data_IF_902032902945
#
_entry.id   IF_902032902945
#
_cell.length_a   1.000
_cell.length_b   1.000
_cell.length_c   1.000
_cell.angle_alpha   90.00
_cell.angle_beta   90.00
_cell.angle_gamma   90.00
#
_symmetry.space_group_name_H-M   'P 1'
#
loop_
_entity.id
_entity.type
_entity.pdbx_description
1 polymer ?
#
# COMPACT_ATOMS: atom_id res chain seq x y z
N UNK A 1 2.42 -29.15 35.00
CA UNK A 1 0.99 -29.01 34.45
C UNK A 1 1.32 -29.05 32.87
N UNK A 2 0.46 -29.87 32.20
CA UNK A 2 0.20 -29.53 30.57
C UNK A 2 -1.08 -28.54 30.78
N UNK A 3 -1.19 -27.88 29.75
CA UNK A 3 -2.34 -27.03 28.97
C UNK A 3 -2.59 -27.06 27.39
N UNK A 4 -3.33 -27.96 27.22
CA UNK A 4 -3.59 -28.43 25.81
C UNK A 4 -4.44 -27.30 25.57
N UNK A 5 -4.07 -26.78 24.33
CA UNK A 5 -5.10 -25.47 23.40
C UNK A 5 -5.92 -26.59 22.29
N UNK A 6 -7.24 -26.20 21.80
CA UNK A 6 -7.94 -27.04 21.21
C UNK A 6 -7.88 -25.98 19.74
N UNK A 7 -7.73 -26.68 18.46
CA UNK A 7 -7.85 -25.64 17.36
C UNK A 7 -9.07 -26.15 16.64
N UNK A 8 -9.58 -25.09 16.57
CA UNK A 8 -11.35 -24.87 15.96
C UNK A 8 -10.88 -25.09 14.07
N UNK A 9 -11.34 -25.63 13.62
CA UNK A 9 -11.04 -25.39 12.03
C UNK A 9 -12.22 -25.70 11.44
N UNK A 10 -12.77 -24.74 10.58
CA UNK A 10 -14.16 -23.95 10.19
C UNK A 10 -13.45 -24.81 8.23
N UNK A 11 -14.29 -25.40 8.25
CA UNK A 11 -14.32 -26.23 6.22
C UNK A 11 -16.22 -26.14 5.69
N UNK A 12 -16.17 -25.39 5.19
CA UNK A 12 -17.56 -25.41 4.12
C UNK A 12 -16.68 -25.65 2.65
N UNK A 13 -17.51 -26.79 2.39
CA UNK A 13 -17.41 -27.82 0.92
C UNK A 13 -18.68 -28.24 0.44
N UNK A 14 -18.97 -27.64 -0.70
CA UNK A 14 -20.45 -28.73 -1.84
C UNK A 14 -21.47 -27.57 -1.79
N UNK A 15 -21.85 -27.44 -3.19
CA UNK A 15 -21.57 -28.02 -4.54
C UNK A 15 -22.80 -27.90 -5.64
N UNK A 16 -22.81 -27.33 -6.74
CA UNK A 16 -23.06 -27.33 -7.81
C UNK A 16 -24.78 -27.48 -8.38
N UNK A 17 -24.68 -27.59 -9.29
CA UNK A 17 -26.18 -27.31 -10.41
C UNK A 17 -27.63 -26.65 -9.88
N UNK A 18 -28.19 -26.18 -10.71
CA UNK A 18 -28.31 -26.11 -12.25
C UNK A 18 -29.49 -26.80 -13.11
N UNK A 19 -30.45 -26.21 -13.44
CA UNK A 19 -31.18 -26.44 -14.61
C UNK A 19 -31.99 -25.52 -15.52
N UNK A 20 -31.98 -25.19 -16.67
CA UNK A 20 -32.86 -24.58 -17.47
C UNK A 20 -33.79 -25.21 -18.41
N UNK A 21 -35.47 -24.72 -18.25
CA UNK A 21 -36.44 -24.54 -19.25
C UNK A 21 -37.49 -23.85 -19.18
N UNK A 22 -38.20 -23.51 -19.92
CA UNK A 22 -39.03 -22.74 -20.31
C UNK A 22 -39.82 -22.16 -21.27
N UNK A 23 -40.08 -22.47 -22.35
CA UNK A 23 -41.02 -21.79 -23.63
C UNK A 23 -42.18 -21.25 -23.01
N UNK A 24 -43.11 -20.09 -23.80
CA UNK A 24 -43.21 -19.93 -25.66
C UNK A 24 -43.63 -18.48 -25.65
N UNK A 25 -43.83 -18.38 -26.87
CA UNK A 25 -44.47 -18.31 -28.46
C UNK A 25 -43.93 -17.52 -29.33
N UNK A 26 -44.30 -17.48 -30.55
CA UNK A 26 -44.15 -16.91 -31.84
C UNK A 26 -45.57 -15.91 -31.73
N UNK A 27 -45.78 -15.12 -33.17
CA UNK A 27 -46.26 -15.36 -34.30
C UNK A 27 -45.21 -14.42 -35.68
N UNK A 28 -45.52 -15.49 -36.47
CA UNK A 28 -45.32 -14.85 -38.04
C UNK A 28 -45.31 -14.12 -38.78
N UNK A 29 -44.41 -13.03 -39.69
CA UNK A 29 -44.96 -13.28 -41.24
C UNK A 29 -44.10 -13.24 -42.22
N UNK A 30 -44.66 -13.49 -43.66
CA UNK A 30 -43.46 -13.74 -44.66
C UNK A 30 -44.41 -12.40 -45.86
N UNK A 31 -43.47 -12.36 -46.75
CA UNK A 31 -43.30 -12.90 -47.93
C UNK A 31 -42.24 -13.43 -48.86
N UNK A 32 -41.91 -14.13 -49.66
CA UNK A 32 -41.48 -14.42 -50.91
C UNK A 32 -40.68 -13.78 -51.25
N UNK A 33 -39.35 -14.50 -51.98
CA UNK A 33 -39.00 -14.37 -53.55
C UNK A 33 -37.81 -13.30 -54.31
N UNK A 34 -37.00 -13.48 -54.42
CA UNK A 34 -36.01 -13.24 -55.40
C UNK A 34 -35.11 -14.74 -55.63
N UNK A 35 -34.59 -14.87 -57.38
CA UNK A 35 -33.57 -15.92 -57.52
C UNK A 35 -32.93 -15.46 -58.53
N UNK A 36 -31.64 -15.39 -57.98
CA UNK A 36 -30.76 -15.42 -59.18
C UNK A 36 -29.10 -16.49 -58.97
N UNK A 37 -28.48 -17.20 -59.90
CA UNK A 37 -27.44 -17.54 -59.53
C UNK A 37 -26.37 -16.83 -59.87
N UNK A 38 -25.28 -17.76 -59.47
CA UNK A 38 -23.80 -17.65 -60.13
C UNK A 38 -23.11 -16.56 -59.32
N UNK A 39 -22.58 -16.63 -59.40
CA UNK A 39 -20.66 -17.01 -59.52
C UNK A 39 -19.65 -16.81 -58.79
N UNK A 40 -18.34 -18.05 -58.52
CA UNK A 40 -17.36 -17.94 -57.92
C UNK A 40 -16.58 -16.18 -57.33
N UNK A 41 -16.20 -16.15 -55.61
CA UNK A 41 -15.52 -14.71 -55.97
C UNK A 41 -15.34 -15.15 -54.50
N UNK A 42 -13.93 -14.79 -54.91
CA UNK A 42 -12.63 -15.45 -54.09
C UNK A 42 -12.56 -15.21 -52.31
N UNK A 43 -11.45 -15.73 -51.72
CA UNK A 43 -11.48 -15.83 -50.04
C UNK A 43 -10.43 -14.88 -49.73
N UNK A 44 -10.97 -14.05 -49.44
CA UNK A 44 -10.59 -12.58 -48.02
C UNK A 44 -11.74 -12.45 -47.33
N UNK A 45 -11.22 -13.29 -46.48
CA UNK A 45 -11.56 -13.27 -44.95
C UNK A 45 -10.90 -12.48 -44.47
N UNK A 46 -11.29 -10.98 -44.91
CA UNK A 46 -10.38 -10.16 -44.24
C UNK A 46 -11.05 -9.69 -42.38
N UNK A 47 -10.01 -10.53 -41.84
CA UNK A 47 -10.21 -10.68 -40.19
C UNK A 47 -9.92 -9.13 -39.71
N UNK A 48 -10.71 -8.22 -39.39
CA UNK A 48 -11.24 -7.34 -39.01
C UNK A 48 -10.23 -7.59 -37.88
N UNK A 49 -9.14 -6.22 -37.04
CA UNK A 49 -8.69 -6.95 -35.68
C UNK A 49 -9.78 -6.38 -34.87
N UNK A 50 -10.09 -7.34 -33.82
CA UNK A 50 -10.75 -7.03 -32.83
C UNK A 50 -10.02 -6.12 -32.08
N UNK A 51 -10.22 -5.08 -31.82
CA UNK A 51 -9.58 -3.77 -30.81
C UNK A 51 -9.71 -4.72 -29.82
N UNK A 52 -8.38 -5.21 -28.90
CA UNK A 52 -8.58 -5.33 -26.95
C UNK A 52 -9.82 -4.13 -26.91
N UNK A 53 -10.50 -4.46 -25.49
CA UNK A 53 -10.77 -2.95 -24.92
C UNK A 53 -9.57 -2.26 -24.48
N UNK A 54 -9.96 -0.77 -24.66
CA UNK A 54 -8.92 0.20 -24.03
C UNK A 54 -8.91 -0.50 -22.38
N UNK A 55 -7.86 -0.39 -21.65
CA UNK A 55 -7.95 -0.63 -20.19
C UNK A 55 -8.98 0.69 -19.46
N UNK A 56 -9.92 0.53 -18.82
CA UNK A 56 -10.54 1.13 -18.15
C UNK A 56 -9.92 2.11 -17.05
N UNK A 57 -9.90 3.52 -16.80
CA UNK A 57 -8.97 4.34 -16.00
C UNK A 57 -9.05 4.04 -14.52
N UNK A 58 -7.93 4.51 -14.33
CA UNK A 58 -7.78 3.91 -12.38
C UNK A 58 -7.20 5.05 -11.80
N UNK A 59 -8.00 6.10 -11.26
CA UNK A 59 -7.19 7.07 -10.66
C UNK A 59 -6.43 7.09 -9.85
N UNK A 60 -6.70 5.86 -9.03
CA UNK A 60 -5.63 5.63 -8.06
C UNK A 60 -4.36 4.97 -8.59
N UNK A 61 -4.64 4.31 -9.55
CA UNK A 61 -3.43 3.42 -9.96
C UNK A 61 -2.76 4.19 -10.68
N UNK A 62 -3.34 5.26 -11.50
CA UNK A 62 -2.71 6.15 -12.59
C UNK A 62 -2.03 7.54 -11.97
N UNK A 63 -2.31 7.48 -10.24
CA UNK A 63 -1.69 8.35 -9.34
C UNK A 63 -0.50 8.03 -8.17
N UNK A 64 -0.58 6.12 -8.83
CA UNK A 64 0.82 5.41 -8.41
C UNK A 64 2.08 5.22 -9.99
N UNK A 65 1.41 5.59 -10.70
CA UNK A 65 2.01 4.68 -12.04
C UNK A 65 3.14 6.59 -12.23
N UNK A 66 2.43 8.04 -11.90
CA UNK A 66 3.10 9.02 -12.10
C UNK A 66 4.12 9.49 -11.12
N UNK A 67 4.56 8.64 -10.09
CA UNK A 67 5.34 8.43 -8.57
C UNK A 67 6.71 8.05 -9.14
N UNK A 68 8.15 8.83 -9.16
CA UNK A 68 8.98 8.51 -9.31
C UNK A 68 10.05 8.11 -7.98
N UNK A 69 11.20 7.45 -8.59
CA UNK A 69 12.70 7.49 -7.56
C UNK A 69 13.10 8.81 -7.30
N UNK A 70 13.12 9.21 -6.28
CA UNK A 70 13.51 10.23 -5.45
C UNK A 70 12.55 11.56 -5.23
N UNK A 71 11.41 11.30 -5.60
CA UNK A 71 10.03 12.17 -5.43
C UNK A 71 9.79 12.31 -3.73
N UNK A 72 8.98 13.25 -3.20
CA UNK A 72 8.81 12.74 -1.81
C UNK A 72 7.17 13.29 -1.63
N UNK A 73 6.25 12.46 -0.90
CA UNK A 73 5.12 12.38 -0.52
C UNK A 73 4.68 12.82 0.71
N UNK A 74 3.40 13.56 0.85
CA UNK A 74 2.86 14.00 2.08
C UNK A 74 2.08 13.04 3.25
N UNK A 75 1.69 11.82 2.25
CA UNK A 75 1.23 10.89 2.87
C UNK A 75 1.86 10.11 4.28
N UNK A 76 1.55 9.55 5.24
CA UNK A 76 2.45 8.88 6.37
C UNK A 76 1.77 7.57 6.71
N UNK A 77 2.13 6.13 7.25
CA UNK A 77 1.39 5.20 7.82
C UNK A 77 0.24 5.46 9.17
N UNK A 78 -0.69 4.57 8.65
CA UNK A 78 -1.74 5.36 9.25
C UNK A 78 -1.79 5.36 11.19
N UNK A 79 -1.62 5.62 11.99
CA UNK A 79 -1.16 5.61 13.52
C UNK A 79 -2.47 4.55 13.79
N UNK A 80 -3.14 4.11 13.44
CA UNK A 80 -4.28 3.19 13.99
C UNK A 80 -4.30 2.04 13.17
N UNK A 81 -3.74 1.76 12.08
CA UNK A 81 -3.86 0.71 10.96
C UNK A 81 -2.44 0.71 10.09
N UNK A 82 -1.98 -0.61 10.41
CA UNK A 82 -0.29 -1.07 10.17
C UNK A 82 -0.52 -0.93 8.39
N UNK A 83 -1.52 -1.39 8.33
CA UNK A 83 -1.52 -1.88 6.51
C UNK A 83 -1.87 -0.89 5.71
N UNK A 84 -2.61 0.19 6.09
CA UNK A 84 -3.04 1.49 5.72
C UNK A 84 -1.79 3.02 5.28
N UNK A 85 -2.53 4.02 5.42
CA UNK A 85 -1.73 4.89 5.10
C UNK A 85 -2.62 6.23 5.11
N UNK A 86 -2.01 7.22 4.92
CA UNK A 86 -2.80 8.71 5.70
C UNK A 86 -3.61 9.03 4.95
N UNK A 87 -3.52 8.87 3.71
CA UNK A 87 -4.47 9.20 2.28
C UNK A 87 -4.19 8.27 1.66
N UNK A 88 -5.63 8.01 0.86
CA UNK A 88 -5.65 6.97 -0.52
C UNK A 88 -4.85 7.19 -1.79
N UNK A 89 -4.25 7.99 -1.96
CA UNK A 89 -3.68 7.99 -3.12
C UNK A 89 -1.69 8.50 -2.68
N UNK A 90 -1.54 8.67 -3.27
CA UNK A 90 0.08 9.76 -3.32
C UNK A 90 0.21 10.80 -4.18
N UNK A 91 0.41 11.87 -3.59
CA UNK A 91 0.77 13.11 -4.34
C UNK A 91 2.48 13.53 -4.13
N UNK A 92 2.96 14.06 -5.36
CA UNK A 92 4.32 14.41 -5.47
C UNK A 92 4.71 15.40 -5.14
N UNK A 93 4.95 15.61 -3.58
CA UNK A 93 5.24 17.24 -3.16
C UNK A 93 6.67 17.48 -3.10
N UNK A 94 6.94 18.76 -3.07
CA UNK A 94 8.52 19.24 -2.44
C UNK A 94 8.82 18.97 -1.55
N UNK A 95 10.09 18.01 -1.25
CA UNK A 95 10.61 17.07 -0.02
C UNK A 95 10.73 18.59 1.08
N UNK A 96 10.88 19.73 0.37
CA UNK A 96 11.25 20.98 1.39
C UNK A 96 10.34 21.35 2.03
N UNK A 97 9.09 21.05 1.76
CA UNK A 97 8.03 21.18 2.48
C UNK A 97 7.95 20.72 4.33
N UNK A 98 6.94 20.82 4.94
CA UNK A 98 7.34 20.42 6.38
C UNK A 98 6.39 18.79 6.53
N UNK A 99 5.43 18.87 5.85
CA UNK A 99 4.56 17.89 5.47
C UNK A 99 5.26 16.71 4.25
N UNK A 100 5.99 17.06 3.42
CA UNK A 100 6.26 16.13 3.08
C UNK A 100 7.33 14.81 3.99
N UNK A 101 6.54 13.56 4.47
CA UNK A 101 7.02 12.50 5.46
C UNK A 101 7.63 11.60 4.93
N UNK A 102 7.68 11.45 3.51
CA UNK A 102 8.15 10.48 3.05
C UNK A 102 9.09 11.07 1.78
N UNK A 103 10.26 9.71 1.64
CA UNK A 103 10.65 9.60 0.15
C UNK A 103 10.88 8.31 -0.45
N UNK A 104 10.12 8.82 -2.03
CA UNK A 104 10.47 7.55 -2.75
C UNK A 104 11.78 6.95 -3.25
N UNK A 105 12.30 5.41 -3.06
CA UNK A 105 13.98 5.22 -3.19
C UNK A 105 13.45 3.64 -4.02
N UNK A 106 12.49 3.52 -4.51
CA UNK A 106 12.15 2.25 -5.36
C UNK A 106 10.97 2.22 -6.20
N UNK A 107 11.23 2.02 -7.13
CA UNK A 107 9.15 1.53 -7.90
C UNK A 107 9.39 -0.06 -8.46
N UNK A 108 8.57 -0.88 -7.86
CA UNK A 108 8.39 -1.94 -7.92
C UNK A 108 7.30 -2.89 -8.21
N UNK A 109 7.25 -4.47 -8.95
CA UNK A 109 6.30 -5.15 -8.67
C UNK A 109 5.59 -6.04 -7.72
N UNK A 110 6.77 -5.68 -6.84
CA UNK A 110 6.77 -6.52 -5.61
C UNK A 110 7.30 -5.51 -4.58
N UNK A 111 6.39 -6.02 -3.04
CA UNK A 111 7.15 -5.82 -1.73
C UNK A 111 8.46 -5.99 -1.35
N UNK A 112 8.28 -7.08 -2.12
CA UNK A 112 9.81 -8.24 -1.87
C UNK A 112 10.82 -7.52 -2.39
N UNK A 113 10.81 -6.66 -3.60
CA UNK A 113 11.81 -6.13 -3.88
C UNK A 113 12.14 -5.06 -3.32
N UNK A 114 11.62 -3.98 -2.76
CA UNK A 114 11.74 -3.39 -2.05
C UNK A 114 13.04 -2.74 -0.81
N UNK A 115 13.79 -4.29 -0.47
CA UNK A 115 14.37 -4.93 0.93
C UNK A 115 14.42 -3.91 2.23
N UNK A 116 13.11 -3.33 2.08
CA UNK A 116 12.89 -2.64 3.18
C UNK A 116 13.36 -2.77 4.62
N UNK A 117 14.37 -2.07 5.22
CA UNK A 117 14.45 -2.15 6.44
C UNK A 117 14.02 -1.68 7.74
N UNK A 118 13.03 -2.07 8.04
CA UNK A 118 12.03 -1.51 8.69
C UNK A 118 12.19 -0.80 9.89
N UNK A 119 13.22 -1.31 10.32
CA UNK A 119 13.82 -0.38 11.53
C UNK A 119 14.69 1.13 11.01
N UNK A 120 15.04 0.85 10.37
CA UNK A 120 15.40 2.27 9.35
C UNK A 120 14.37 3.22 8.93
N UNK A 121 13.32 2.92 9.46
CA UNK A 121 12.15 4.18 9.11
C UNK A 121 12.17 3.84 7.55
N UNK A 122 11.57 2.50 7.06
CA UNK A 122 11.51 1.95 5.73
C UNK A 122 10.47 1.27 5.46
N UNK A 123 9.34 1.44 4.24
CA UNK A 123 8.45 0.44 4.36
C UNK A 123 8.38 0.36 2.66
N UNK A 124 7.04 -0.26 2.36
CA UNK A 124 6.12 -0.08 1.05
C UNK A 124 5.25 0.57 0.64
N UNK A 125 4.18 1.43 -0.20
CA UNK A 125 2.85 1.31 -0.22
C UNK A 125 2.46 0.93 -1.66
N UNK A 126 1.20 0.16 -1.38
CA UNK A 126 1.32 -0.59 -2.68
C UNK A 126 -0.28 -0.01 -3.13
N UNK A 127 -0.05 -0.16 -4.30
CA UNK A 127 -1.47 0.28 -5.30
C UNK A 127 -2.57 -0.66 -5.39
N UNK A 128 -3.92 -0.03 -5.60
CA UNK A 128 -4.68 -1.32 -6.35
C UNK A 128 -4.16 -2.22 -6.99
N UNK A 129 -4.76 -3.25 -7.49
CA UNK A 129 -4.44 -4.22 -8.57
C UNK A 129 -5.10 -3.57 -9.94
N UNK A 130 -4.80 -3.07 -11.26
CA UNK A 130 -4.94 -2.76 -11.95
C UNK A 130 -4.92 -3.45 -13.35
N UNK A 131 -6.14 -4.18 -14.50
CA UNK A 131 -5.72 -4.92 -15.23
C UNK A 131 -4.72 -6.27 -15.48
N UNK A 132 -4.11 -6.67 -14.20
CA UNK A 132 -3.03 -7.47 -13.77
C UNK A 132 -1.80 -6.99 -12.86
N UNK A 133 -2.02 -5.77 -12.70
CA UNK A 133 -1.08 -5.55 -12.57
C UNK A 133 -0.61 -4.90 -10.84
N UNK A 134 0.73 -4.28 -10.77
CA UNK A 134 0.13 -3.48 -9.24
C UNK A 134 2.04 -2.98 -8.94
N UNK A 135 1.96 -1.84 -8.56
CA UNK A 135 2.40 -0.74 -8.46
C UNK A 135 3.27 -1.38 -6.53
N UNK A 136 4.39 -1.17 -6.22
CA UNK A 136 5.11 -0.76 -4.73
C UNK A 136 5.65 0.35 -4.76
N UNK A 137 5.60 1.50 -4.03
CA UNK A 137 6.34 2.47 -3.90
C UNK A 137 7.36 2.20 -2.83
N UNK A 138 8.62 1.83 -3.09
CA UNK A 138 9.20 1.62 -2.17
C UNK A 138 9.92 3.17 -1.18
N UNK A 139 9.59 3.18 0.17
CA UNK A 139 9.81 4.49 0.94
C UNK A 139 9.91 4.84 2.39
N UNK A 140 11.12 5.48 2.47
CA UNK A 140 11.78 5.75 3.61
C UNK A 140 11.61 7.23 4.04
N UNK A 141 11.13 7.38 5.42
CA UNK A 141 10.53 8.06 6.38
C UNK A 141 12.01 9.72 6.12
N UNK A 142 11.39 10.58 6.30
CA UNK A 142 12.26 11.89 6.08
C UNK A 142 11.64 12.97 6.94
N UNK A 143 12.52 12.51 8.50
CA UNK A 143 12.16 13.02 9.97
C UNK A 143 12.79 14.12 10.05
N UNK A 144 12.14 15.49 10.24
CA UNK A 144 12.58 16.80 10.55
C UNK A 144 12.75 16.60 12.25
N UNK A 145 13.68 17.71 12.78
CA UNK A 145 13.97 18.08 14.03
C UNK A 145 12.61 18.51 14.65
N UNK A 146 11.99 18.06 15.40
CA UNK A 146 10.59 18.54 16.28
C UNK A 146 9.31 17.43 15.94
N UNK A 147 9.77 17.11 14.72
CA UNK A 147 8.17 16.21 14.28
C UNK A 147 8.18 15.12 15.74
N UNK A 148 6.90 14.30 15.60
CA UNK A 148 6.85 13.60 16.54
C UNK A 148 6.28 12.04 15.86
N UNK A 149 6.81 11.05 16.19
CA UNK A 149 6.23 9.80 15.99
C UNK A 149 6.22 9.01 16.97
N UNK A 150 5.24 7.52 16.62
CA UNK A 150 4.65 6.66 18.00
C UNK A 150 5.94 5.64 18.41
N UNK A 151 6.17 5.64 19.69
CA UNK A 151 6.97 4.64 20.45
C UNK A 151 5.63 3.89 21.14
N UNK A 152 6.51 2.44 21.11
CA UNK A 152 5.93 1.50 21.81
C UNK A 152 6.45 0.98 23.81
N UNK A 153 5.77 0.27 24.48
CA UNK A 153 7.14 -0.68 25.36
C UNK A 153 8.08 -1.61 24.71
N UNK A 154 9.30 -1.49 25.52
CA UNK A 154 9.89 -2.51 25.16
C UNK A 154 9.76 -3.69 25.91
N UNK A 155 10.94 -4.70 25.25
CA UNK A 155 10.91 -5.85 25.50
C UNK A 155 11.53 -6.02 27.37
N UNK A 156 12.23 -5.07 27.68
CA UNK A 156 12.40 -4.87 29.13
C UNK A 156 11.77 -4.14 29.65
N UNK A 157 11.31 -4.20 30.86
CA UNK A 157 10.77 -3.46 32.13
C UNK A 157 11.26 -1.82 32.25
N UNK A 158 10.21 -1.06 31.38
CA UNK A 158 11.31 0.44 31.72
C UNK A 158 11.90 0.99 30.26
N UNK A 159 12.22 0.13 29.17
CA UNK A 159 12.04 0.81 28.22
C UNK A 159 11.42 1.09 27.33
N UNK A 160 11.75 2.17 26.38
CA UNK A 160 10.98 2.31 25.70
C UNK A 160 11.40 1.64 24.09
N UNK A 161 10.68 1.29 23.00
CA UNK A 161 11.58 0.85 21.79
C UNK A 161 10.75 1.33 20.63
N UNK A 162 11.08 1.16 19.51
CA UNK A 162 10.39 1.67 18.41
C UNK A 162 9.98 0.69 17.56
N UNK A 163 8.92 1.12 16.42
CA UNK A 163 9.31 -0.56 15.15
C UNK A 163 9.08 0.26 13.90
N UNK A 164 8.74 -0.35 12.69
CA UNK A 164 8.47 0.39 11.52
C UNK A 164 7.50 1.03 11.16
N UNK A 165 6.15 0.79 11.57
CA UNK A 165 4.82 1.24 11.70
C UNK A 165 5.02 2.27 12.55
N UNK A 166 5.78 2.39 13.80
CA UNK A 166 5.94 3.90 14.12
C UNK A 166 6.60 5.03 13.90
N UNK A 167 7.92 3.95 13.32
CA UNK A 167 8.82 5.23 12.54
C UNK A 167 8.27 5.89 11.10
N UNK A 168 7.15 4.98 11.03
CA UNK A 168 6.38 5.93 9.53
C UNK A 168 5.20 6.84 9.91
N UNK A 169 5.10 6.71 11.30
CA UNK A 169 3.85 7.65 11.87
C UNK A 169 4.25 9.12 11.57
N UNK A 170 3.67 10.41 11.85
CA UNK A 170 3.44 11.56 11.72
C UNK A 170 1.84 11.53 13.15
N UNK A 171 2.69 12.45 14.04
CA UNK A 171 1.45 12.29 15.43
C UNK A 171 2.08 13.75 16.16
N UNK A 172 0.67 14.32 16.77
CA UNK A 172 0.80 15.47 17.38
C UNK A 172 1.99 15.65 18.79
N UNK A 173 3.06 16.66 18.79
CA UNK A 173 3.69 16.26 19.94
C UNK A 173 2.86 16.83 21.12
N UNK A 174 1.60 17.93 21.06
CA UNK A 174 1.46 18.29 21.94
C UNK A 174 -0.25 17.38 22.71
N UNK A 175 -0.21 15.82 22.18
CA UNK A 175 -1.42 14.84 22.37
C UNK A 175 -0.89 14.17 23.58
N UNK A 176 -2.30 14.26 23.92
CA UNK A 176 -2.23 13.46 25.68
C UNK A 176 -2.28 11.66 25.49
N UNK A 177 -2.70 11.01 24.55
CA UNK A 177 -3.37 10.36 23.96
C UNK A 177 -2.54 9.32 22.82
N UNK A 178 -2.45 8.14 22.76
CA UNK A 178 -1.84 7.39 21.55
C UNK A 178 -3.04 6.30 21.01
N UNK A 179 -2.73 5.88 20.17
CA UNK A 179 -3.44 4.61 19.39
C UNK A 179 -2.95 3.24 20.23
N UNK A 180 -4.27 2.19 20.06
CA UNK A 180 -3.72 0.85 20.33
C UNK A 180 -2.49 0.67 19.87
N UNK A 181 -2.05 -0.30 21.30
CA UNK A 181 -0.36 -1.19 20.56
C UNK A 181 0.95 -0.14 21.10
N UNK A 182 0.79 1.19 20.93
CA UNK A 182 1.65 2.63 21.38
C UNK A 182 1.38 2.89 22.62
N UNK A 183 2.45 3.27 23.58
CA UNK A 183 2.97 3.84 24.51
C UNK A 183 3.29 5.67 24.57
N UNK A 184 4.08 5.74 23.68
CA UNK A 184 5.25 7.14 23.99
C UNK A 184 4.62 7.63 22.42
N UNK A 185 4.36 9.44 23.02
CA UNK A 185 4.90 9.99 21.65
C UNK A 185 6.80 10.33 21.74
N UNK A 186 6.91 10.41 20.68
CA UNK A 186 8.61 10.54 20.85
C UNK A 186 9.00 11.75 19.68
N UNK A 187 9.25 12.58 20.02
CA UNK A 187 10.09 13.80 19.48
C UNK A 187 11.10 13.45 18.69
N UNK A 188 11.11 13.40 17.47
CA UNK A 188 12.98 13.41 16.98
C UNK A 188 13.92 14.46 17.37
N UNK A 189 14.82 14.53 17.65
CA UNK A 189 16.14 15.48 17.87
C UNK A 189 17.22 15.24 17.56
N UNK A 190 17.19 14.55 15.94
CA UNK A 190 18.13 14.65 14.92
C UNK A 190 18.54 12.99 14.43
N UNK A 191 20.00 13.08 13.80
CA UNK A 191 20.31 11.62 13.71
C UNK A 191 21.94 12.03 14.14
N UNK A 192 23.13 11.02 14.45
CA UNK A 192 24.20 11.46 14.72
C UNK A 192 24.76 9.90 14.49
N UNK A 193 26.08 10.63 14.14
CA UNK A 193 27.48 9.17 14.35
C UNK A 193 27.27 8.25 15.64
N UNK A 194 26.87 8.93 16.64
CA UNK A 194 27.39 8.10 18.24
C UNK A 194 26.76 8.25 19.41
N UNK A 195 26.24 9.68 19.66
CA UNK A 195 25.82 10.15 20.65
C UNK A 195 24.41 11.23 20.42
N UNK A 196 23.57 10.84 21.19
CA UNK A 196 22.44 11.71 21.30
C UNK A 196 22.51 13.15 21.99
N UNK A 197 22.11 14.68 21.58
CA UNK A 197 21.80 15.13 22.81
C UNK A 197 21.42 14.43 24.09
N UNK A 198 21.46 15.41 25.81
CA UNK A 198 20.99 15.37 26.21
C UNK A 198 19.90 15.39 27.15
N UNK A 199 19.43 14.30 27.51
CA UNK A 199 17.64 13.42 27.83
C UNK A 199 16.72 12.92 26.38
N UNK A 200 17.46 12.78 25.53
CA UNK A 200 17.01 12.11 24.30
C UNK A 200 17.09 10.60 24.63
N UNK A 201 16.29 9.94 24.05
CA UNK A 201 16.47 8.26 23.76
C UNK A 201 17.61 8.14 22.75
N UNK A 202 18.12 7.23 22.42
CA UNK A 202 18.82 6.45 21.58
C UNK A 202 18.97 4.96 21.17
N UNK A 203 18.76 4.91 19.56
CA UNK A 203 18.31 3.76 18.87
C UNK A 203 19.24 3.54 18.16
N UNK A 204 20.54 2.92 18.01
CA UNK A 204 22.08 2.31 17.53
C UNK A 204 21.35 1.32 15.68
N UNK A 205 22.37 1.59 15.39
CA UNK A 205 22.52 1.17 14.24
C UNK A 205 21.36 1.56 13.05
N UNK A 206 20.76 2.13 13.59
CA UNK A 206 20.03 3.39 12.42
C UNK A 206 20.03 3.85 11.25
N UNK A 207 20.00 3.37 9.97
CA UNK A 207 20.56 4.07 9.23
C UNK A 207 22.07 4.43 8.95
N UNK A 208 22.68 3.03 10.19
CA UNK A 208 24.02 2.78 9.60
C UNK A 208 24.47 4.06 11.23
N UNK A 209 23.66 4.58 11.80
CA UNK A 209 23.98 5.65 12.88
C UNK A 209 22.92 5.39 13.79
N UNK A 210 22.54 6.53 14.46
CA UNK A 210 21.75 6.56 15.17
C UNK A 210 20.73 7.62 15.59
N UNK A 211 19.43 7.53 15.59
CA UNK A 211 18.12 7.67 15.70
C UNK A 211 17.81 8.36 17.43
N UNK A 212 18.10 9.25 17.49
CA UNK A 212 17.93 10.05 18.97
C UNK A 212 15.95 11.07 18.52
N UNK A 213 15.67 10.85 19.68
CA UNK A 213 14.10 11.27 20.17
C UNK A 213 14.16 11.02 21.27
N UNK A 214 13.18 12.37 22.19
CA UNK A 214 13.02 12.47 23.36
C UNK A 214 11.41 12.30 23.78
N UNK A 215 10.72 11.82 24.87
CA UNK A 215 9.52 11.54 24.98
C UNK A 215 8.92 13.20 25.52
N UNK A 216 7.70 13.02 25.24
CA UNK A 216 7.03 14.33 25.39
C UNK A 216 5.84 14.24 25.94
#
# INVERSE_FOLDING_TARGET
MLIAVLIGIAAANGSGKGSNAGSTSSPSETPSTSRTSDLTGDTDSTRSPSRSPSPTPDPTFDAFDAISVGDCLDAYQDPYDSDEWSEEMPDAVSCGRSDAYLKVTGVEDSSSSCDSEALDGESWWRSPTHDGDTIYLCVRRQFREGECFLGKTGSKKGRIAISGHGLMTSWSCSKDTVPKGFKYILQFTGYYESRCPDGSRRWDDFRRGVLCARVV
#
